data_IF_851726227475
#
_entry.id   IF_851726227475
#
_cell.length_a   1.000
_cell.length_b   1.000
_cell.length_c   1.000
_cell.angle_alpha   90.00
_cell.angle_beta   90.00
_cell.angle_gamma   90.00
#
_symmetry.space_group_name_H-M   'P 1'
#
loop_
_entity.id
_entity.type
_entity.pdbx_description
1 polymer ?
#
# COMPACT_ATOMS: atom_id res chain seq x y z
N UNK A 1 4.11 33.59 16.05
CA UNK A 1 3.10 32.50 16.96
C UNK A 1 1.72 32.31 16.29
N UNK A 2 1.45 30.93 16.29
CA UNK A 2 0.08 30.47 15.99
C UNK A 2 -0.85 30.45 16.94
N UNK A 3 -2.02 31.25 16.49
CA UNK A 3 -2.84 31.95 17.36
C UNK A 3 -3.61 30.24 17.55
N UNK A 4 -3.86 29.88 18.68
CA UNK A 4 -4.05 28.92 19.56
C UNK A 4 -6.11 29.29 19.55
N UNK A 5 -6.78 28.28 19.46
CA UNK A 5 -8.34 28.32 20.02
C UNK A 5 -8.65 27.06 20.87
N UNK A 6 -8.61 27.66 21.91
CA UNK A 6 -9.09 26.51 23.17
C UNK A 6 -10.72 26.09 22.36
N UNK A 7 -10.98 24.52 22.34
CA UNK A 7 -12.01 24.02 21.89
C UNK A 7 -12.12 22.62 22.53
N UNK A 8 -13.28 22.97 23.73
CA UNK A 8 -14.02 21.87 24.62
C UNK A 8 -15.00 21.60 23.94
N UNK A 9 -15.44 19.95 23.88
CA UNK A 9 -16.37 19.25 23.52
C UNK A 9 -16.55 18.03 24.59
N UNK A 10 -18.21 17.58 24.62
CA UNK A 10 -18.09 16.33 25.03
C UNK A 10 -18.27 15.19 23.68
N UNK A 11 -17.60 14.28 23.95
CA UNK A 11 -17.74 13.64 22.36
C UNK A 11 -18.29 12.51 22.90
N UNK A 12 -19.52 11.96 21.85
CA UNK A 12 -20.50 10.39 22.09
C UNK A 12 -19.05 9.04 21.99
N UNK A 13 -19.73 8.59 22.39
CA UNK A 13 -19.09 6.91 22.80
C UNK A 13 -19.56 5.87 22.14
N UNK A 14 -19.23 5.66 21.15
CA UNK A 14 -20.11 4.84 20.03
C UNK A 14 -20.12 3.31 20.70
N UNK A 15 -18.95 3.14 21.05
CA UNK A 15 -18.61 1.80 21.50
C UNK A 15 -17.51 1.21 21.51
N UNK A 16 -17.21 -0.20 22.79
CA UNK A 16 -15.77 -1.12 22.40
C UNK A 16 -15.45 -2.41 21.49
N UNK A 17 -14.56 -2.31 20.78
CA UNK A 17 -14.42 -3.62 20.51
C UNK A 17 -12.98 -4.37 20.74
N UNK A 18 -13.20 -5.32 20.31
CA UNK A 18 -11.67 -6.46 20.96
C UNK A 18 -10.65 -5.58 19.73
N UNK A 19 -10.83 -5.34 18.53
CA UNK A 19 -9.47 -4.66 17.53
C UNK A 19 -10.16 -4.23 16.56
N UNK A 20 -9.94 -2.39 17.18
CA UNK A 20 -9.93 -1.51 15.99
C UNK A 20 -8.64 -1.47 14.69
N UNK A 21 -9.57 -1.68 13.75
CA UNK A 21 -8.18 -0.85 12.06
C UNK A 21 -8.97 -0.07 11.47
N UNK A 22 -7.95 0.99 11.98
CA UNK A 22 -8.06 2.37 11.16
C UNK A 22 -7.41 2.19 10.18
N UNK A 23 -8.42 2.52 8.93
CA UNK A 23 -7.58 2.71 7.25
C UNK A 23 -8.19 1.45 6.25
N UNK A 24 -9.23 1.32 5.74
CA UNK A 24 -9.77 0.13 4.77
C UNK A 24 -8.96 -0.12 3.68
N UNK A 25 -7.53 0.66 3.11
CA UNK A 25 -6.65 0.16 2.08
C UNK A 25 -6.47 -1.74 2.62
N UNK A 26 -5.29 -1.92 1.22
CA UNK A 26 -5.39 -3.01 1.23
C UNK A 26 -5.15 -4.13 2.85
N UNK A 27 -3.74 -3.33 3.71
CA UNK A 27 -3.54 -3.60 4.88
C UNK A 27 -4.82 -3.86 5.40
N UNK A 28 -5.39 -2.59 5.28
CA UNK A 28 -6.67 -2.57 6.84
C UNK A 28 -7.81 -3.89 6.66
N UNK A 29 -8.03 -3.84 5.19
CA UNK A 29 -9.19 -4.91 4.61
C UNK A 29 -8.72 -6.49 5.27
N UNK A 30 -7.72 -6.85 4.91
CA UNK A 30 -7.28 -7.90 4.92
C UNK A 30 -6.87 -7.78 6.96
N UNK A 31 -6.44 -6.89 7.67
CA UNK A 31 -5.99 -7.14 8.98
C UNK A 31 -7.61 -7.33 9.67
N UNK A 32 -8.51 -6.93 8.98
CA UNK A 32 -10.25 -6.30 9.83
C UNK A 32 -10.92 -8.07 9.65
N UNK A 33 -10.31 -8.43 8.50
CA UNK A 33 -10.95 -9.79 8.05
C UNK A 33 -10.55 -10.48 8.82
N UNK A 34 -8.82 -11.10 9.35
CA UNK A 34 -8.21 -11.87 9.47
C UNK A 34 -8.67 -12.03 11.31
N UNK A 35 -8.52 -11.01 11.61
CA UNK A 35 -8.68 -10.40 13.10
C UNK A 35 -10.62 -11.19 13.20
N UNK A 36 -11.19 -10.76 12.75
CA UNK A 36 -12.70 -11.58 12.94
C UNK A 36 -12.94 -12.74 12.31
N UNK A 37 -11.79 -13.30 11.53
CA UNK A 37 -12.20 -14.80 11.28
C UNK A 37 -11.53 -15.83 12.37
N UNK A 38 -10.54 -15.14 13.23
CA UNK A 38 -9.54 -15.30 14.60
C UNK A 38 -10.40 -14.94 15.74
N UNK A 39 -11.77 -14.91 15.80
CA UNK A 39 -12.94 -14.33 16.59
C UNK A 39 -12.52 -13.51 17.49
N UNK A 40 -12.01 -12.20 17.06
CA UNK A 40 -12.02 -10.56 17.73
C UNK A 40 -13.52 -10.26 16.63
N UNK A 41 -13.98 -9.31 17.97
CA UNK A 41 -14.84 -8.61 17.52
C UNK A 41 -14.12 -7.06 17.19
N UNK A 42 -14.54 -7.03 15.60
CA UNK A 42 -13.63 -6.39 15.01
C UNK A 42 -14.22 -5.15 14.46
N UNK A 43 -13.67 -3.75 14.38
CA UNK A 43 -14.32 -2.50 13.96
C UNK A 43 -13.27 -2.03 12.90
N UNK A 44 -13.52 -2.13 11.42
CA UNK A 44 -13.04 -1.39 10.48
C UNK A 44 -13.41 0.26 9.96
N UNK A 45 -12.68 0.75 10.32
CA UNK A 45 -12.79 2.52 10.09
C UNK A 45 -12.11 2.86 8.77
N UNK A 46 -12.81 3.99 7.76
CA UNK A 46 -12.19 4.37 6.93
C UNK A 46 -12.95 5.73 6.29
N UNK A 47 -12.18 6.52 6.05
CA UNK A 47 -12.17 8.00 5.85
C UNK A 47 -13.45 8.27 4.34
N UNK A 48 -12.78 7.44 3.75
CA UNK A 48 -13.61 7.42 2.04
C UNK A 48 -14.66 6.81 2.38
N UNK A 49 -15.93 6.73 0.81
CA UNK A 49 -17.01 5.47 0.65
C UNK A 49 -16.67 4.52 0.11
N UNK A 50 -15.56 4.33 0.12
CA UNK A 50 -14.95 2.63 -0.37
C UNK A 50 -13.98 2.08 0.46
N UNK A 51 -13.63 0.79 0.39
CA UNK A 51 -12.47 0.02 0.65
C UNK A 51 -11.92 0.21 -0.55
N UNK A 52 -10.04 -0.60 -0.17
CA UNK A 52 -9.23 -0.50 -1.48
C UNK A 52 -8.47 -0.38 -1.16
N UNK A 53 -8.57 1.39 -0.48
CA UNK A 53 -7.28 2.63 -0.25
C UNK A 53 -7.04 2.93 -2.02
N UNK A 54 -5.18 2.66 -1.83
CA UNK A 54 -4.89 2.74 -3.28
C UNK A 54 -5.20 2.40 -4.09
N UNK A 55 -5.66 0.84 -4.50
CA UNK A 55 -6.12 0.30 -5.08
C UNK A 55 -7.44 1.14 -6.35
N UNK A 56 -8.27 1.70 -5.67
CA UNK A 56 -9.76 1.83 -5.62
C UNK A 56 -10.01 3.51 -5.63
N UNK A 57 -9.48 4.50 -4.69
CA UNK A 57 -9.71 5.63 -5.11
C UNK A 57 -8.13 6.33 -5.60
N UNK A 58 -7.34 6.01 -5.70
CA UNK A 58 -6.14 6.18 -6.31
C UNK A 58 -6.04 5.55 -7.49
N UNK A 59 -6.65 4.75 -8.36
CA UNK A 59 -7.23 3.47 -9.09
C UNK A 59 -5.47 3.01 -9.27
N UNK A 60 -4.60 2.78 -8.37
CA UNK A 60 -2.93 2.09 -8.75
C UNK A 60 -3.38 0.34 -8.74
N UNK A 61 -2.99 0.25 -9.96
CA UNK A 61 -2.92 -1.35 -10.87
C UNK A 61 -1.61 -0.88 -11.51
N UNK A 62 -1.40 -2.22 -12.36
CA UNK A 62 -2.21 -3.40 -11.18
C UNK A 62 -1.62 -4.04 -9.83
N UNK A 63 -1.86 -4.86 -9.76
CA UNK A 63 -1.55 -5.50 -8.53
C UNK A 63 -0.18 -5.65 -8.87
N UNK A 64 1.30 -5.73 -8.58
CA UNK A 64 2.68 -6.16 -8.58
C UNK A 64 2.66 -7.48 -8.35
N UNK A 65 3.89 -8.22 -8.69
CA UNK A 65 4.32 -9.50 -8.70
C UNK A 65 4.06 -9.87 -7.18
N UNK A 66 3.53 -11.36 -6.82
CA UNK A 66 3.24 -12.01 -5.82
C UNK A 66 4.26 -13.17 -6.38
N UNK A 67 5.07 -13.46 -6.90
CA UNK A 67 6.64 -14.18 -7.47
C UNK A 67 7.43 -14.02 -6.29
N UNK A 68 8.24 -15.22 -6.73
CA UNK A 68 9.87 -14.99 -6.52
C UNK A 68 10.17 -14.00 -7.62
N UNK A 69 11.80 -13.72 -7.12
CA UNK A 69 12.46 -12.73 -8.02
C UNK A 69 12.42 -13.28 -9.14
N UNK A 70 12.51 -14.22 -9.52
CA UNK A 70 12.82 -15.39 -10.52
C UNK A 70 11.54 -16.00 -11.69
N UNK A 71 10.27 -15.87 -11.27
CA UNK A 71 9.24 -15.73 -11.11
C UNK A 71 8.67 -17.25 -11.09
N UNK A 72 9.55 -18.07 -10.14
CA UNK A 72 8.86 -19.55 -10.59
C UNK A 72 7.97 -20.28 -9.38
N UNK A 73 8.06 -19.31 -7.81
CA UNK A 73 6.83 -19.84 -7.79
C UNK A 73 6.57 -18.48 -6.75
N UNK A 74 4.90 -18.70 -6.80
CA UNK A 74 4.76 -17.53 -5.54
C UNK A 74 4.79 -17.37 -3.74
N UNK A 75 4.96 -16.06 -3.67
CA UNK A 75 5.53 -16.08 -2.29
C UNK A 75 4.84 -15.01 -1.81
N UNK A 76 3.42 -14.49 -2.05
CA UNK A 76 2.33 -14.12 -1.19
C UNK A 76 0.83 -15.17 -1.80
N UNK A 77 0.61 -15.78 -1.07
CA UNK A 77 -1.04 -16.07 -0.60
C UNK A 77 -2.22 -15.81 0.51
N UNK A 78 -2.83 -16.68 0.99
CA UNK A 78 -3.63 -16.06 2.01
C UNK A 78 -4.61 -15.24 1.58
N UNK A 79 -4.81 -14.17 2.17
CA UNK A 79 -6.31 -12.84 2.11
C UNK A 79 -5.99 -12.54 0.51
N UNK A 80 -4.92 -11.88 0.02
CA UNK A 80 -4.00 -11.74 -1.11
C UNK A 80 -4.74 -12.93 -2.20
N UNK A 81 -4.51 -13.87 -2.07
CA UNK A 81 -5.22 -14.89 -3.13
C UNK A 81 -6.35 -15.17 -3.22
N UNK A 82 -7.39 -15.01 -2.10
CA UNK A 82 -8.67 -15.06 -2.30
C UNK A 82 -9.35 -14.10 -2.63
N UNK A 83 -9.31 -12.66 -2.75
CA UNK A 83 -9.15 -11.57 -3.60
C UNK A 83 -9.05 -11.29 -4.50
N UNK A 84 -7.89 -12.08 -4.99
CA UNK A 84 -7.55 -11.71 -7.16
C UNK A 84 -8.45 -13.02 -7.33
N UNK A 85 -9.21 -14.52 -6.28
CA UNK A 85 -9.63 -15.76 -7.68
C UNK A 85 -11.00 -15.35 -7.37
N UNK A 86 -11.43 -14.44 -6.09
CA UNK A 86 -13.02 -14.04 -6.54
C UNK A 86 -13.08 -12.52 -7.14
N UNK A 87 -12.30 -12.02 -7.38
CA UNK A 87 -12.14 -11.12 -8.80
C UNK A 87 -11.93 -11.55 -10.05
N UNK A 88 -11.51 -12.64 -10.42
CA UNK A 88 -11.29 -13.45 -11.64
C UNK A 88 -12.41 -14.32 -12.20
N UNK A 89 -13.11 -15.03 -10.92
CA UNK A 89 -14.51 -15.54 -10.90
C UNK A 89 -15.57 -14.27 -11.66
N UNK A 90 -15.23 -13.25 -11.24
CA UNK A 90 -16.01 -11.85 -11.66
C UNK A 90 -15.59 -11.28 -13.18
N UNK A 91 -14.81 -11.88 -13.78
CA UNK A 91 -13.93 -11.33 -15.15
C UNK A 91 -13.34 -10.01 -14.69
N UNK A 92 -12.92 -10.03 -13.45
CA UNK A 92 -12.13 -8.64 -12.98
C UNK A 92 -11.15 -8.35 -12.65
N UNK A 93 -10.52 -9.91 -12.38
CA UNK A 93 -9.04 -9.61 -12.36
C UNK A 93 -8.83 -11.18 -13.50
N UNK A 94 -7.11 -10.63 -14.02
CA UNK A 94 -5.91 -11.80 -14.64
C UNK A 94 -5.37 -12.13 -13.65
N UNK A 95 -5.51 -13.51 -13.39
CA UNK A 95 -4.70 -14.21 -12.47
C UNK A 95 -3.30 -13.71 -12.74
N UNK A 96 -2.23 -14.26 -11.42
CA UNK A 96 -0.64 -14.00 -11.73
C UNK A 96 -0.26 -15.25 -13.11
N UNK A 97 -0.86 -16.30 -13.02
CA UNK A 97 -0.28 -17.60 -13.53
C UNK A 97 -0.44 -17.06 -15.49
N UNK A 98 -1.62 -16.42 -15.61
CA UNK A 98 -1.38 -15.91 -17.06
C UNK A 98 -0.90 -14.63 -17.20
N UNK A 99 -0.22 -14.40 -16.86
CA UNK A 99 0.39 -12.71 -16.51
C UNK A 99 2.23 -13.05 -17.09
N UNK A 100 2.46 -13.81 -17.41
CA UNK A 100 3.91 -14.29 -17.41
C UNK A 100 4.56 -13.26 -18.47
N UNK A 101 3.81 -13.19 -19.44
CA UNK A 101 4.39 -12.21 -20.32
C UNK A 101 4.74 -11.01 -19.92
N UNK A 102 5.80 -10.39 -20.76
CA UNK A 102 5.92 -8.99 -20.75
C UNK A 102 4.60 -8.25 -20.87
N UNK A 103 4.37 -7.67 -19.48
CA UNK A 103 3.01 -6.70 -19.78
C UNK A 103 3.71 -5.37 -20.45
N UNK A 104 2.66 -4.90 -21.82
CA UNK A 104 2.88 -3.36 -22.19
C UNK A 104 3.97 -3.10 -21.67
N UNK A 105 4.77 -2.70 -20.99
CA UNK A 105 6.15 -2.20 -20.87
C UNK A 105 7.43 -2.15 -21.28
N UNK A 106 8.36 -1.34 -21.33
CA UNK A 106 9.99 -1.24 -21.77
C UNK A 106 10.61 -2.28 -21.36
N UNK A 107 11.07 -2.69 -22.11
CA UNK A 107 11.55 -4.02 -21.82
C UNK A 107 12.63 -4.14 -20.07
N UNK A 108 12.63 -2.86 -19.77
CA UNK A 108 13.45 -2.59 -18.47
C UNK A 108 12.72 -2.83 -17.53
N UNK A 109 11.31 -2.66 -17.16
CA UNK A 109 10.81 -3.10 -16.07
C UNK A 109 9.70 -4.71 -16.17
N UNK A 110 9.85 -5.57 -17.33
CA UNK A 110 9.51 -6.53 -18.18
C UNK A 110 9.56 -7.54 -17.04
N UNK A 111 11.01 -7.87 -16.49
CA UNK A 111 11.27 -8.88 -15.76
C UNK A 111 10.73 -8.70 -14.57
N UNK A 112 10.41 -7.30 -14.14
CA UNK A 112 10.19 -7.48 -12.51
C UNK A 112 8.26 -6.91 -12.55
N UNK A 113 7.54 -7.31 -14.45
CA UNK A 113 6.29 -6.89 -14.23
C UNK A 113 5.57 -8.52 -14.88
N UNK A 114 6.76 -9.56 -14.14
CA UNK A 114 6.00 -10.88 -15.01
C UNK A 114 4.86 -11.34 -13.62
N UNK A 115 3.58 -11.72 -13.32
CA UNK A 115 2.91 -12.35 -13.02
C UNK A 115 2.30 -11.43 -11.81
N UNK A 116 2.11 -10.19 -12.69
CA UNK A 116 1.23 -9.23 -12.20
C UNK A 116 -0.12 -9.27 -11.91
N UNK A 117 -1.19 -9.19 -11.14
CA UNK A 117 -2.35 -8.91 -11.57
C UNK A 117 -3.22 -7.65 -11.71
N UNK A 118 -3.83 -7.64 -13.09
CA UNK A 118 -4.59 -6.62 -13.74
C UNK A 118 -5.88 -6.94 -12.99
N UNK A 119 -6.65 -5.83 -12.58
CA UNK A 119 -7.54 -5.42 -11.91
C UNK A 119 -8.91 -4.81 -12.22
N UNK A 120 -9.77 -4.81 -12.14
CA UNK A 120 -10.87 -3.78 -11.99
C UNK A 120 -10.71 -3.10 -10.78
N UNK A 121 -10.74 -1.64 -10.45
CA UNK A 121 -10.94 -1.13 -9.02
C UNK A 121 -11.86 -0.99 -8.91
N UNK A 122 -13.32 -1.41 -9.17
CA UNK A 122 -14.90 -0.88 -9.19
C UNK A 122 -15.28 -2.05 -8.76
N UNK A 123 -14.72 -3.58 -9.01
CA UNK A 123 -15.38 -4.89 -9.00
C UNK A 123 -14.43 -5.07 -7.62
N UNK A 124 -13.19 -4.90 -7.84
CA UNK A 124 -12.82 -4.81 -6.16
C UNK A 124 -12.84 -4.38 -5.01
N UNK A 125 -13.74 -2.84 -4.97
CA UNK A 125 -14.66 -2.82 -4.16
C UNK A 125 -15.86 -3.57 -3.49
N UNK A 126 -16.78 -4.21 -4.99
CA UNK A 126 -17.40 -4.86 -4.53
C UNK A 126 -17.02 -6.42 -3.52
N UNK A 127 -15.68 -6.88 -3.99
CA UNK A 127 -15.09 -7.85 -3.52
C UNK A 127 -14.79 -7.72 -1.96
N UNK A 128 -14.12 -6.47 -1.73
CA UNK A 128 -14.23 -5.96 -0.44
C UNK A 128 -15.11 -5.75 0.60
N UNK A 129 -16.39 -5.51 -0.01
CA UNK A 129 -16.86 -5.16 0.88
C UNK A 129 -18.06 -6.23 1.41
N UNK A 130 -17.93 -7.14 -0.10
CA UNK A 130 -18.39 -8.67 0.61
C UNK A 130 -17.94 -9.48 1.75
N UNK A 131 -16.12 -9.45 1.09
CA UNK A 131 -15.32 -10.37 2.09
C UNK A 131 -15.78 -9.74 3.52
N UNK A 132 -15.05 -8.31 3.82
CA UNK A 132 -15.98 -7.47 4.69
C UNK A 132 -16.74 -8.44 6.04
N UNK A 133 -17.83 -8.17 5.12
CA UNK A 133 -19.23 -8.04 5.82
C UNK A 133 -19.59 -9.80 6.00
N UNK A 134 -18.80 -10.30 5.31
CA UNK A 134 -18.76 -12.20 5.33
C UNK A 134 -17.86 -12.44 6.72
N UNK A 135 -17.15 -11.82 6.74
CA UNK A 135 -16.34 -12.05 8.18
C UNK A 135 -16.68 -11.66 9.24
N UNK A 136 -17.69 -10.69 9.15
CA UNK A 136 -18.62 -10.60 10.28
C UNK A 136 -18.48 -8.88 10.79
N UNK A 137 -17.20 -8.27 10.44
CA UNK A 137 -16.68 -6.88 10.43
C UNK A 137 -17.53 -6.17 11.01
N UNK A 138 -17.42 -5.32 11.62
CA UNK A 138 -18.30 -3.83 12.07
C UNK A 138 -17.65 -2.80 11.30
N UNK A 139 -18.44 -2.72 10.11
CA UNK A 139 -18.00 -1.02 9.45
C UNK A 139 -18.03 0.26 9.28
N UNK A 140 -17.49 1.29 9.36
CA UNK A 140 -17.95 2.62 9.31
C UNK A 140 -16.40 3.57 8.37
N UNK A 141 -17.45 3.54 7.16
CA UNK A 141 -16.95 4.70 6.21
C UNK A 141 -17.72 5.56 6.04
N UNK A 142 -16.41 6.96 6.02
CA UNK A 142 -16.93 8.33 5.81
C UNK A 142 -16.85 8.59 7.05
N UNK A 143 -16.10 7.93 7.77
CA UNK A 143 -15.43 8.08 9.25
C UNK A 143 -14.05 8.32 9.22
N UNK A 144 -13.17 9.30 9.30
CA UNK A 144 -12.04 9.58 9.72
C UNK A 144 -11.47 9.35 11.13
N UNK A 145 -10.42 9.13 11.05
CA UNK A 145 -8.97 9.27 12.59
C UNK A 145 -9.10 10.75 12.30
N UNK A 146 -9.28 11.28 13.97
CA UNK A 146 -8.51 12.68 14.16
C UNK A 146 -7.33 12.65 14.96
N UNK A 147 -7.36 11.94 16.01
CA UNK A 147 -6.88 12.09 17.35
C UNK A 147 -7.29 10.70 18.18
N UNK A 148 -6.19 10.52 19.42
CA UNK A 148 -6.56 9.00 20.25
C UNK A 148 -6.19 9.97 22.17
N UNK A 149 -6.97 9.14 22.62
CA UNK A 149 -6.41 9.68 24.09
C UNK A 149 -5.58 8.46 24.60
N UNK A 150 -3.98 9.03 24.80
CA UNK A 150 -3.45 7.78 25.18
C UNK A 150 -2.90 8.18 27.11
N UNK A 151 -2.75 7.07 27.59
CA UNK A 151 -2.34 6.99 28.95
C UNK A 151 -1.53 6.06 29.40
N UNK A 152 -0.47 6.52 29.33
CA UNK A 152 0.73 5.65 30.25
C UNK A 152 1.23 4.28 28.83
N UNK A 153 1.21 4.89 28.16
CA UNK A 153 1.51 3.90 26.73
C UNK A 153 0.82 3.47 26.19
N UNK A 154 -0.88 3.60 26.16
CA UNK A 154 -1.92 2.43 26.12
C UNK A 154 -2.99 4.01 25.53
N UNK A 155 -3.30 3.45 24.68
CA UNK A 155 -4.35 3.93 23.15
C UNK A 155 -5.89 3.61 24.61
N UNK A 156 -6.92 4.96 24.93
CA UNK A 156 -7.65 4.57 25.63
C UNK A 156 -9.27 4.33 24.88
N UNK A 157 -8.95 5.45 23.42
CA UNK A 157 -10.41 5.27 22.78
C UNK A 157 -9.15 6.30 21.58
N UNK A 158 -10.16 6.10 20.76
CA UNK A 158 -9.11 6.90 19.44
C UNK A 158 -10.78 8.37 18.79
N UNK A 159 -10.55 9.10 18.81
CA UNK A 159 -11.38 10.56 18.25
C UNK A 159 -11.73 10.09 16.57
N UNK A 160 -12.61 10.46 16.58
CA UNK A 160 -13.40 10.02 14.96
C UNK A 160 -14.35 11.18 14.56
N UNK A 161 -13.89 11.68 13.25
CA UNK A 161 -15.15 12.76 12.48
C UNK A 161 -15.76 11.55 11.65
N UNK A 162 -17.07 11.54 12.31
CA UNK A 162 -18.15 10.89 11.29
C UNK A 162 -19.11 12.26 10.71
N UNK A 163 -19.78 11.62 9.71
CA UNK A 163 -20.77 12.52 9.23
C UNK A 163 -21.82 13.53 10.19
N UNK A 164 -22.47 12.82 11.51
CA UNK A 164 -22.88 13.64 12.34
C UNK A 164 -22.08 14.08 13.81
N UNK A 165 -21.15 14.57 12.99
CA UNK A 165 -19.87 15.09 14.19
C UNK A 165 -18.97 14.62 14.60
N UNK A 166 -18.29 14.61 15.63
CA UNK A 166 -17.41 13.85 16.18
C UNK A 166 -17.79 13.00 17.43
N UNK A 167 -17.16 11.61 17.38
CA UNK A 167 -16.97 10.56 18.23
C UNK A 167 -15.99 9.81 18.29
N UNK A 168 -16.33 8.94 19.27
CA UNK A 168 -15.09 8.04 19.78
C UNK A 168 -15.67 6.58 19.64
N UNK A 169 -13.97 5.63 19.87
CA UNK A 169 -14.54 4.30 20.36
C UNK A 169 -12.87 4.02 20.92
N UNK A 170 -13.45 2.76 21.65
CA UNK A 170 -12.31 1.96 22.18
C UNK A 170 -12.30 0.24 21.63
N UNK A 171 -11.55 0.19 22.21
CA UNK A 171 -10.91 -1.25 21.87
C UNK A 171 -9.61 -1.61 22.48
N UNK A 172 -9.69 -3.49 22.96
CA UNK A 172 -8.47 -3.66 23.25
C UNK A 172 -7.39 -3.66 22.81
N UNK A 173 -7.19 -3.79 20.94
CA UNK A 173 -6.03 -3.20 20.39
C UNK A 173 -6.55 -2.69 18.82
N UNK A 174 -5.70 -1.87 18.99
CA UNK A 174 -5.58 -1.12 17.37
C UNK A 174 -4.37 -1.44 16.27
N UNK A 175 -5.04 -1.02 14.95
CA UNK A 175 -4.43 -1.28 14.02
C UNK A 175 -4.12 -0.27 13.09
N UNK A 176 -2.91 0.44 12.90
CA UNK A 176 -2.74 1.47 12.67
C UNK A 176 -2.59 0.95 10.54
N UNK A 177 -3.55 1.14 9.59
CA UNK A 177 -3.57 1.25 8.60
C UNK A 177 -3.56 2.16 7.91
N UNK A 178 -3.74 3.54 8.45
CA UNK A 178 -4.07 4.97 7.69
C UNK A 178 -3.44 4.99 6.54
N UNK A 179 -1.84 4.14 6.11
CA UNK A 179 -1.11 4.74 4.92
C UNK A 179 0.04 5.66 5.84
N UNK A 180 -0.19 6.55 6.57
CA UNK A 180 0.36 7.77 6.93
C UNK A 180 0.94 7.37 8.47
N UNK A 181 0.59 6.54 8.91
CA UNK A 181 1.03 5.96 10.35
C UNK A 181 0.29 7.53 11.27
N UNK A 182 -0.95 7.76 10.82
CA UNK A 182 -1.97 8.79 11.58
C UNK A 182 -2.13 8.31 13.25
N UNK A 183 -2.52 7.28 13.59
CA UNK A 183 -2.58 6.94 14.57
C UNK A 183 -1.49 6.68 15.51
N UNK A 184 -0.72 6.07 15.04
CA UNK A 184 1.10 6.11 16.01
C UNK A 184 1.14 7.43 16.37
N UNK A 185 1.40 8.31 15.33
CA UNK A 185 1.46 9.24 15.70
C UNK A 185 0.99 10.19 16.95
N UNK A 186 -0.19 10.31 16.98
CA UNK A 186 -1.16 11.26 18.09
C UNK A 186 -1.06 10.26 18.70
N UNK A 187 -0.54 8.86 19.22
CA UNK A 187 -0.32 7.99 19.94
C UNK A 187 1.23 8.75 20.71
N UNK A 188 2.25 9.36 20.05
CA UNK A 188 3.04 9.74 20.42
C UNK A 188 4.35 8.72 20.10
N UNK A 189 4.02 7.37 19.33
CA UNK A 189 4.97 6.60 18.96
C UNK A 189 6.14 7.41 18.01
N UNK A 190 7.97 7.17 18.17
CA UNK A 190 8.31 7.97 17.45
C UNK A 190 8.52 7.25 16.05
N UNK A 191 8.06 8.25 15.39
CA UNK A 191 8.42 8.25 13.54
C UNK A 191 9.33 9.35 12.67
N UNK A 192 9.50 8.78 11.64
CA UNK A 192 10.19 9.90 10.51
C UNK A 192 9.30 9.42 9.32
N UNK A 193 10.11 10.43 8.47
CA UNK A 193 9.53 10.78 7.23
C UNK A 193 10.35 10.58 6.19
N UNK A 194 10.31 10.13 4.91
CA UNK A 194 10.81 10.03 3.60
C UNK A 194 12.08 9.48 3.85
N UNK A 195 12.96 10.10 2.96
CA UNK A 195 14.30 9.35 3.41
C UNK A 195 15.23 9.85 3.85
N UNK A 196 16.03 9.22 4.99
CA UNK A 196 17.31 9.13 6.33
C UNK A 196 18.06 10.22 5.76
N UNK A 197 18.28 11.58 6.38
CA UNK A 197 18.68 12.48 6.83
C UNK A 197 18.26 14.01 5.82
N UNK A 198 17.10 13.79 4.72
CA UNK A 198 16.73 14.77 4.17
C UNK A 198 15.41 14.73 4.15
N UNK A 199 14.13 13.93 4.62
CA UNK A 199 13.17 13.72 4.97
C UNK A 199 12.07 14.10 3.60
N UNK A 200 12.50 13.71 2.56
CA UNK A 200 11.83 14.00 1.25
C UNK A 200 11.27 12.56 0.81
N UNK A 201 9.82 12.84 0.88
CA UNK A 201 9.30 11.57 0.78
C UNK A 201 9.66 11.38 -0.98
N UNK A 202 9.48 9.79 -1.57
CA UNK A 202 8.91 9.82 -3.11
C UNK A 202 7.94 10.56 -3.67
N UNK A 203 8.38 10.64 -4.65
CA UNK A 203 6.96 11.37 -5.16
C UNK A 203 5.48 10.67 -5.74
N UNK A 204 4.32 11.60 -5.85
CA UNK A 204 3.43 10.94 -5.80
C UNK A 204 3.06 10.69 -7.29
N UNK A 205 1.57 10.01 -7.85
CA UNK A 205 1.42 9.91 -8.89
C UNK A 205 -0.23 9.90 -9.33
N UNK A 206 -0.92 10.44 -9.89
CA UNK A 206 -2.22 10.44 -10.19
C UNK A 206 -2.50 9.57 -11.33
N UNK A 207 -2.87 8.16 -11.44
CA UNK A 207 -3.15 7.29 -12.00
C UNK A 207 -4.52 7.39 -12.52
N UNK A 208 -4.56 7.57 -13.61
CA UNK A 208 -6.32 6.95 -14.51
C UNK A 208 -6.56 6.00 -15.58
N UNK A 209 -7.62 6.11 -15.54
CA UNK A 209 -7.83 4.98 -16.67
C UNK A 209 -8.37 5.02 -18.14
N UNK A 210 -8.33 4.76 -19.32
CA UNK A 210 -8.87 4.94 -20.12
C UNK A 210 -9.64 3.97 -20.77
N UNK A 211 -10.05 3.92 -21.95
CA UNK A 211 -10.72 2.84 -23.35
C UNK A 211 -10.69 3.47 -24.26
N UNK A 212 -10.71 2.29 -24.96
CA UNK A 212 -11.43 2.51 -26.42
C UNK A 212 -9.72 2.17 -27.27
N UNK A 213 -8.80 1.87 -26.83
CA UNK A 213 -7.62 1.17 -26.94
C UNK A 213 -7.52 -0.18 -27.73
N UNK A 214 -7.04 0.17 -29.00
CA UNK A 214 -7.21 -0.84 -29.72
C UNK A 214 -5.61 -2.00 -29.76
N UNK A 215 -6.41 -2.60 -28.75
CA UNK A 215 -4.94 -3.85 -28.59
C UNK A 215 -4.25 -4.45 -29.57
N UNK A 216 -4.89 -4.96 -30.57
CA UNK A 216 -3.98 -5.08 -32.29
C UNK A 216 -3.04 -4.54 -32.63
N UNK A 217 -3.67 -2.93 -32.62
CA UNK A 217 -2.40 -2.27 -33.04
C UNK A 217 -1.18 -1.39 -32.04
N UNK A 218 -1.82 -2.34 -30.98
CA UNK A 218 -0.51 -1.69 -30.22
C UNK A 218 0.74 -2.21 -29.99
N UNK A 219 1.83 -2.11 -30.51
CA UNK A 219 3.14 -2.18 -29.98
C UNK A 219 3.94 -1.36 -29.36
N UNK A 220 4.18 -1.77 -28.40
CA UNK A 220 5.65 -1.17 -27.36
C UNK A 220 6.24 -0.68 -28.29
N UNK A 221 6.68 0.62 -28.34
CA UNK A 221 7.62 1.48 -28.90
C UNK A 221 8.28 2.33 -27.43
N UNK A 222 9.91 2.30 -27.46
CA UNK A 222 10.54 3.08 -26.83
C UNK A 222 10.75 4.34 -27.21
N UNK A 223 9.66 4.78 -28.24
CA UNK A 223 9.78 6.62 -28.47
C UNK A 223 8.23 6.35 -28.14
N UNK A 224 7.46 6.32 -27.38
CA UNK A 224 6.42 6.68 -26.50
C UNK A 224 6.69 6.17 -24.87
N UNK A 225 6.99 6.83 -24.14
CA UNK A 225 7.59 6.59 -22.69
C UNK A 225 6.25 6.65 -21.98
N UNK A 226 4.81 6.66 -22.40
CA UNK A 226 4.22 6.10 -21.44
C UNK A 226 3.74 4.92 -21.17
N UNK A 227 4.03 5.28 -19.82
CA UNK A 227 3.45 3.69 -19.24
C UNK A 227 1.66 2.84 -19.06
N UNK A 228 1.31 2.17 -19.98
CA UNK A 228 -0.17 2.18 -19.62
C UNK A 228 -0.09 0.38 -19.70
N UNK A 229 -0.94 0.08 -18.49
CA UNK A 229 -1.20 -1.37 -18.21
C UNK A 229 -2.60 -2.10 -18.45
N UNK A 230 -2.50 -3.31 -19.41
CA UNK A 230 -4.22 -3.71 -19.65
C UNK A 230 -4.48 -4.07 -18.37
N UNK A 231 -5.92 -3.62 -18.55
CA UNK A 231 -7.38 -4.25 -17.25
C UNK A 231 -7.62 -5.29 -18.10
N UNK A 232 -8.06 -5.89 -17.44
CA UNK A 232 -9.25 -7.12 -17.62
C UNK A 232 -10.04 -7.00 -18.63
N UNK A 233 -10.73 -6.37 -18.75
CA UNK A 233 -11.62 -5.26 -20.15
C UNK A 233 -10.78 -5.07 -21.09
N UNK A 234 -10.91 -5.67 -22.04
CA UNK A 234 -10.21 -5.31 -23.51
C UNK A 234 -10.60 -3.89 -23.45
N UNK A 235 -9.43 -3.52 -24.45
CA UNK A 235 -9.40 -1.69 -24.79
C UNK A 235 -9.22 -0.90 -23.51
N UNK A 236 -9.42 -1.47 -22.41
CA UNK A 236 -8.80 -0.84 -21.21
C UNK A 236 -7.90 -0.69 -20.33
N UNK A 237 -7.00 0.51 -20.34
CA UNK A 237 -5.82 0.82 -19.56
C UNK A 237 -5.71 1.55 -18.42
N UNK A 238 -4.74 1.54 -17.83
CA UNK A 238 -4.21 2.25 -16.27
C UNK A 238 -3.17 2.57 -16.49
N UNK A 239 -2.85 4.22 -16.70
CA UNK A 239 -2.12 5.07 -16.93
C UNK A 239 -0.82 5.14 -16.11
N UNK A 240 -0.21 4.84 -15.76
CA UNK A 240 0.84 5.88 -14.78
C UNK A 240 2.49 6.11 -15.41
N UNK A 241 2.22 7.29 -15.57
CA UNK A 241 3.28 7.92 -16.12
C UNK A 241 4.22 9.01 -15.64
N UNK A 242 3.70 10.25 -15.30
CA UNK A 242 4.09 11.35 -14.47
C UNK A 242 4.41 11.24 -13.18
N UNK A 243 5.93 12.16 -12.13
CA UNK A 243 5.72 11.98 -11.22
C UNK A 243 5.21 13.13 -10.42
N UNK A 244 4.17 13.60 -9.45
CA UNK A 244 3.91 14.58 -8.58
C UNK A 244 5.49 14.97 -7.14
N UNK A 245 6.30 15.74 -7.82
CA UNK A 245 6.98 15.65 -6.53
C UNK A 245 6.75 16.71 -6.03
N UNK A 246 7.07 17.16 -4.59
CA UNK A 246 7.15 17.79 -3.14
C UNK A 246 6.30 17.64 -2.70
N UNK A 247 5.50 16.61 -2.86
CA UNK A 247 4.36 16.05 -1.83
C UNK A 247 4.59 15.37 -0.70
N UNK A 248 4.00 15.92 0.30
CA UNK A 248 3.95 15.19 1.67
C UNK A 248 2.52 14.71 2.08
N UNK A 249 2.37 13.60 1.96
CA UNK A 249 0.93 12.71 2.39
C UNK A 249 0.15 13.07 3.67
N UNK A 250 1.42 13.73 4.54
CA UNK A 250 0.58 14.51 5.58
C UNK A 250 0.45 15.70 6.37
N UNK A 251 0.56 16.31 4.56
CA UNK A 251 -0.01 17.61 5.02
C UNK A 251 -0.92 18.21 4.11
N UNK A 252 -1.83 18.62 3.98
CA UNK A 252 -3.19 19.00 3.41
C UNK A 252 -2.94 19.79 2.41
N UNK A 253 -1.98 21.04 2.48
CA UNK A 253 -1.62 22.19 1.56
C UNK A 253 -0.61 21.39 0.29
N UNK A 254 -0.01 20.75 0.95
CA UNK A 254 1.07 19.84 -0.29
C UNK A 254 0.19 18.96 -1.17
N UNK A 255 -0.45 18.12 -0.34
CA UNK A 255 -1.46 17.16 -1.15
C UNK A 255 -2.66 17.85 -1.77
N UNK A 256 -3.16 19.22 -1.58
CA UNK A 256 -3.83 20.00 -2.70
C UNK A 256 -3.24 19.98 -4.23
N UNK A 257 -2.26 20.92 -3.91
CA UNK A 257 -1.08 21.07 -4.32
C UNK A 257 -0.98 20.25 -5.73
N UNK A 258 -0.14 19.16 -5.21
CA UNK A 258 0.18 17.47 -5.50
C UNK A 258 -0.75 17.35 -6.56
N UNK A 259 -2.15 17.68 -6.30
CA UNK A 259 -3.30 16.59 -6.63
C UNK A 259 -3.52 17.67 -7.73
N UNK A 260 -3.86 18.57 -7.70
CA UNK A 260 -4.06 19.58 -8.80
C UNK A 260 -2.89 19.71 -10.22
N UNK A 261 -2.00 19.62 -9.65
CA UNK A 261 -0.90 19.18 -10.78
C UNK A 261 -0.82 18.07 -11.11
N UNK A 262 -0.82 16.89 -10.38
CA UNK A 262 -1.46 15.66 -11.19
C UNK A 262 -2.79 15.58 -12.27
N UNK A 263 -3.44 16.64 -12.19
CA UNK A 263 -4.30 16.71 -13.08
C UNK A 263 -4.31 16.97 -14.57
N UNK A 264 -3.29 18.49 -14.23
CA UNK A 264 -3.00 18.53 -15.42
C UNK A 264 -1.89 17.60 -16.16
N UNK A 265 -0.76 16.62 -15.31
CA UNK A 265 0.04 15.95 -16.08
C UNK A 265 -0.96 14.11 -16.75
N UNK A 266 -1.79 14.34 -16.02
CA UNK A 266 -2.96 13.59 -16.57
C UNK A 266 -3.14 14.20 -18.25
N UNK A 267 -3.61 14.90 -18.41
CA UNK A 267 -4.15 15.42 -19.68
C UNK A 267 -2.77 15.39 -20.72
N UNK A 268 -1.82 16.15 -20.52
CA UNK A 268 -0.37 16.16 -20.86
C UNK A 268 -0.18 14.53 -21.51
N UNK A 269 -0.23 13.63 -20.21
CA UNK A 269 -0.21 12.06 -20.76
C UNK A 269 -1.48 11.72 -21.77
N UNK A 270 -2.81 12.04 -21.69
CA UNK A 270 -3.76 11.94 -22.50
C UNK A 270 -3.04 12.28 -24.28
N UNK A 271 -2.78 13.28 -24.13
CA UNK A 271 -2.74 13.75 -25.41
C UNK A 271 -1.61 13.45 -26.08
N UNK A 272 0.07 12.57 -25.39
CA UNK A 272 1.10 11.71 -25.63
C UNK A 272 0.49 10.68 -26.15
N UNK A 273 -0.45 10.05 -25.41
CA UNK A 273 -1.14 8.39 -26.18
C UNK A 273 -2.08 9.02 -26.96
N UNK A 274 -2.98 9.62 -27.49
CA UNK A 274 -4.01 9.65 -28.31
C UNK A 274 -3.05 10.42 -29.46
N UNK A 275 -2.17 11.44 -29.26
CA UNK A 275 -1.97 12.07 -30.60
C UNK A 275 -0.88 11.47 -31.02
N UNK A 276 -0.25 10.69 -30.23
CA UNK A 276 1.53 9.96 -30.71
C UNK A 276 1.45 8.76 -30.68
N UNK A 277 0.60 7.94 -30.36
CA UNK A 277 0.76 6.20 -29.87
C UNK A 277 -0.03 5.32 -30.88
N UNK A 278 0.35 4.49 -31.62
CA UNK A 278 -0.83 3.89 -33.05
C UNK A 278 -1.74 2.24 -32.00
N UNK A 279 -3.03 3.01 -32.10
CA UNK A 279 -3.67 1.60 -31.35
C UNK A 279 -4.46 2.75 -30.37
N UNK A 280 -4.02 4.15 -29.91
CA UNK A 280 -4.61 4.88 -28.96
C UNK A 280 -5.54 6.20 -29.26
N UNK A 281 -5.45 6.34 -31.01
CA UNK A 281 -6.21 7.19 -31.25
C UNK A 281 -7.70 7.77 -31.06
N UNK A 282 -8.47 6.32 -30.80
CA UNK A 282 -9.70 6.35 -29.95
C UNK A 282 -10.31 6.39 -28.68
N UNK A 283 -8.65 6.40 -28.15
CA UNK A 283 -9.09 6.69 -26.82
C UNK A 283 -9.84 7.78 -26.05
N UNK A 284 -10.67 7.55 -24.89
CA UNK A 284 -10.92 8.61 -24.10
C UNK A 284 -10.67 7.89 -22.52
N UNK A 285 -10.67 9.24 -21.58
CA UNK A 285 -10.60 8.99 -19.95
C UNK A 285 -11.95 8.40 -19.92
N UNK A 286 -11.58 7.22 -19.05
CA UNK A 286 -12.95 6.62 -18.59
C UNK A 286 -12.96 6.83 -16.83
N UNK A 287 -11.55 6.50 -16.59
CA UNK A 287 -11.59 7.12 -14.98
C UNK A 287 -10.80 7.87 -14.12
N UNK A 288 -10.87 9.10 -13.20
CA UNK A 288 -9.48 9.82 -12.70
C UNK A 288 -9.86 9.56 -11.17
N UNK A 289 -8.62 9.16 -10.56
CA UNK A 289 -8.42 9.02 -8.95
C UNK A 289 -9.22 10.22 -8.36
N UNK A 290 -10.10 9.79 -7.34
CA UNK A 290 -10.41 11.00 -6.36
C UNK A 290 -8.82 11.48 -5.39
N UNK A 291 -8.04 10.70 -5.00
CA UNK A 291 -6.67 11.00 -3.99
C UNK A 291 -5.53 10.60 -5.14
N UNK A 292 -4.91 11.56 -4.92
CA UNK A 292 -2.89 11.33 -5.27
C UNK A 292 -2.39 10.27 -4.87
N UNK A 293 -2.31 9.26 -5.94
CA UNK A 293 -1.63 7.93 -5.53
C UNK A 293 0.15 8.82 -4.43
N UNK A 294 0.40 8.21 -2.91
CA UNK A 294 1.20 8.62 -2.25
C UNK A 294 2.27 6.84 -1.97
N UNK A 295 3.51 7.30 -2.54
CA UNK A 295 4.62 5.88 -2.63
C UNK A 295 4.66 6.14 -1.12
N UNK A 296 5.08 7.05 -0.48
CA UNK A 296 5.89 7.07 0.52
C UNK A 296 5.34 8.71 1.59
N UNK A 297 4.96 7.88 3.25
CA UNK A 297 4.54 9.02 4.17
C UNK A 297 5.60 8.76 5.11
N UNK A 298 4.91 8.91 6.36
CA UNK A 298 6.04 8.02 7.31
C UNK A 298 6.05 7.47 7.80
N UNK A 299 7.70 6.68 8.60
CA UNK A 299 7.54 5.51 8.98
C UNK A 299 7.42 5.20 10.62
N UNK A 300 7.38 4.19 11.14
CA UNK A 300 7.02 4.39 12.92
C UNK A 300 8.80 4.00 13.21
N UNK A 301 9.15 4.51 14.40
CA UNK A 301 10.18 3.34 15.43
C UNK A 301 9.26 2.21 15.80
N UNK A 302 9.94 0.79 15.25
CA UNK A 302 9.17 -0.27 15.79
C UNK A 302 10.44 -1.01 16.39
N UNK A 303 9.96 -2.25 17.05
CA UNK A 303 10.95 -2.84 17.74
C UNK A 303 12.09 -3.50 16.88
N UNK A 304 11.96 -3.43 15.59
CA UNK A 304 12.97 -3.85 14.76
C UNK A 304 12.58 -2.47 13.23
N UNK A 305 13.45 -2.20 12.64
CA UNK A 305 13.94 -1.46 11.70
C UNK A 305 14.74 -2.50 10.44
N UNK A 306 13.39 -2.71 9.01
CA UNK A 306 13.67 -3.66 8.21
C UNK A 306 14.87 -2.69 7.75
N UNK A 307 15.36 -3.42 6.87
CA UNK A 307 17.15 -2.47 6.61
C UNK A 307 17.08 -2.94 5.07
N UNK A 308 17.76 -1.91 3.98
CA UNK A 308 18.26 -2.40 2.90
C UNK A 308 19.13 -3.59 2.91
N UNK A 309 20.10 -3.82 3.64
CA UNK A 309 20.71 -5.01 3.71
C UNK A 309 19.85 -6.34 3.65
N UNK A 310 19.06 -6.07 4.95
CA UNK A 310 18.24 -7.52 5.09
C UNK A 310 17.40 -8.08 3.84
N UNK A 311 16.60 -6.79 2.91
CA UNK A 311 16.53 -7.41 1.85
C UNK A 311 16.81 -7.54 0.93
N UNK A 312 18.04 -7.03 0.57
CA UNK A 312 19.65 -7.35 -0.11
C UNK A 312 20.02 -8.52 0.22
N UNK A 313 19.97 -9.18 1.43
CA UNK A 313 20.93 -10.79 1.50
C UNK A 313 19.37 -11.54 1.78
N UNK A 314 18.47 -11.32 1.60
CA UNK A 314 16.87 -12.27 1.52
C UNK A 314 17.02 -12.59 3.49
N UNK A 315 17.50 -11.69 4.70
CA UNK A 315 17.80 -12.25 5.76
C UNK A 315 16.20 -12.87 6.38
N UNK A 316 16.39 -14.40 6.75
CA UNK A 316 15.14 -15.04 7.02
C UNK A 316 15.40 -15.23 8.58
N UNK A 317 13.91 -14.07 8.89
CA UNK A 317 13.83 -13.88 10.58
C UNK A 317 12.86 -14.98 11.16
N UNK A 318 13.52 -15.59 12.23
CA UNK A 318 12.63 -16.13 13.02
C UNK A 318 11.22 -16.53 13.48
N UNK A 319 11.08 -14.55 13.32
CA UNK A 319 9.34 -13.79 13.64
C UNK A 319 8.82 -13.66 12.31
N UNK A 320 9.21 -13.64 10.92
CA UNK A 320 8.95 -13.76 9.64
C UNK A 320 7.21 -14.27 9.71
N UNK A 321 6.33 -12.89 9.19
CA UNK A 321 5.18 -12.97 9.27
C UNK A 321 4.96 -12.91 7.31
N UNK A 322 5.85 -12.05 7.10
CA UNK A 322 5.19 -12.22 5.60
C UNK A 322 6.85 -12.50 4.41
N UNK A 323 6.92 -12.73 3.50
CA UNK A 323 7.35 -12.77 2.24
C UNK A 323 6.88 -12.25 0.89
N UNK A 324 8.55 -11.14 0.62
CA UNK A 324 8.22 -10.59 -0.91
C UNK A 324 9.61 -10.85 -1.92
N UNK A 325 9.50 -10.30 -2.92
CA UNK A 325 9.86 -10.46 -3.77
C UNK A 325 10.69 -9.21 -4.38
N UNK A 326 9.44 -8.48 -4.73
CA UNK A 326 9.58 -7.49 -5.93
C UNK A 326 10.42 -6.13 -4.88
N UNK A 327 11.05 -5.74 -6.32
CA UNK A 327 12.21 -5.24 -6.41
C UNK A 327 12.36 -3.75 -5.15
N UNK A 328 13.29 -2.90 -5.17
CA UNK A 328 13.08 -1.64 -4.09
C UNK A 328 13.05 -0.88 -4.76
N UNK A 329 12.11 -0.29 -5.12
CA UNK A 329 11.26 0.46 -6.40
C UNK A 329 11.62 2.19 -5.91
N UNK A 330 12.50 2.54 -6.12
CA UNK A 330 13.04 3.94 -5.25
C UNK A 330 13.05 4.88 -6.64
N UNK A 331 11.89 5.58 -6.34
CA UNK A 331 11.64 6.98 -7.27
C UNK A 331 12.96 8.13 -7.08
N UNK A 332 13.29 8.80 -8.08
CA UNK A 332 13.92 10.64 -7.71
C UNK A 332 12.95 11.20 -6.80
N UNK A 333 13.71 11.58 -6.10
CA UNK A 333 12.69 12.49 -5.34
C UNK A 333 13.16 14.03 -5.50
N UNK A 334 13.43 14.84 -6.63
CA UNK A 334 13.46 15.67 -7.05
C UNK A 334 13.12 15.80 -8.52
N UNK A 335 12.75 16.53 -9.51
CA UNK A 335 12.65 16.37 -10.65
C UNK A 335 14.08 16.72 -11.30
N UNK A 336 14.75 17.27 -10.65
CA UNK A 336 16.51 17.35 -11.41
C UNK A 336 16.98 16.12 -11.12
N UNK A 337 16.95 15.11 -10.14
CA UNK A 337 17.64 13.91 -10.40
C UNK A 337 16.63 13.04 -11.25
N UNK A 338 15.89 13.15 -11.32
CA UNK A 338 14.83 12.78 -12.50
C UNK A 338 15.29 12.97 -14.12
N UNK A 339 15.78 13.81 -14.23
CA UNK A 339 16.44 14.27 -15.69
C UNK A 339 18.03 13.62 -15.52
N UNK A 340 18.33 13.95 -14.79
CA UNK A 340 19.67 13.60 -14.79
C UNK A 340 20.11 12.12 -14.78
N UNK A 341 19.07 11.44 -14.13
CA UNK A 341 19.27 9.60 -14.25
C UNK A 341 18.95 9.29 -15.28
N UNK A 342 17.60 9.58 -16.50
CA UNK A 342 17.27 9.25 -17.41
C UNK A 342 18.43 10.14 -18.63
N UNK A 343 18.84 10.80 -17.90
CA UNK A 343 20.36 11.10 -19.29
C UNK A 343 21.54 10.27 -18.82
N UNK A 344 21.94 9.66 -17.95
CA UNK A 344 23.05 9.05 -17.06
C UNK A 344 23.01 7.19 -17.99
N UNK A 345 21.20 6.95 -17.88
CA UNK A 345 21.24 5.48 -18.05
C UNK A 345 20.98 5.30 -19.55
N UNK A 346 20.10 6.72 -20.67
CA UNK A 346 20.77 6.83 -21.78
C UNK A 346 22.23 6.68 -22.51
N UNK A 347 23.49 7.34 -21.80
CA UNK A 347 24.83 7.08 -21.95
C UNK A 347 25.27 5.65 -21.60
N UNK A 348 25.03 5.59 -20.48
CA UNK A 348 25.37 4.30 -19.74
C UNK A 348 24.76 3.10 -19.44
N UNK A 349 24.24 2.19 -19.86
CA UNK A 349 23.35 1.15 -19.36
C UNK A 349 24.02 0.18 -18.36
N UNK A 350 25.42 0.33 -18.05
CA UNK A 350 26.02 -0.54 -16.70
C UNK A 350 25.65 0.35 -15.55
N UNK A 351 25.65 1.56 -15.54
CA UNK A 351 25.27 2.24 -14.32
C UNK A 351 24.01 1.33 -13.82
N UNK A 352 23.17 1.05 -14.23
CA UNK A 352 21.56 0.13 -13.56
C UNK A 352 22.29 -1.26 -12.55
N UNK A 353 23.53 -1.24 -13.25
CA UNK A 353 23.94 -2.74 -12.14
C UNK A 353 24.47 -2.28 -11.06
N UNK A 354 25.18 -1.36 -10.65
CA UNK A 354 26.37 -0.97 -9.72
C UNK A 354 25.50 -0.44 -8.05
N UNK A 355 23.94 -0.10 -8.24
CA UNK A 355 23.36 0.60 -6.88
C UNK A 355 23.37 2.11 -6.59
N UNK A 356 24.59 2.83 -7.27
CA UNK A 356 25.02 4.04 -7.41
C UNK A 356 24.21 5.12 -8.40
N UNK A 357 23.62 4.68 -8.53
CA UNK A 357 22.54 5.91 -9.48
C UNK A 357 21.71 6.59 -8.40
N UNK A 358 21.65 7.68 -8.83
CA UNK A 358 21.06 8.57 -7.94
C UNK A 358 19.77 8.67 -8.99
N UNK A 359 18.33 8.20 -8.69
CA UNK A 359 17.23 8.29 -10.09
C UNK A 359 16.22 7.18 -9.61
N UNK A 360 15.21 7.03 -10.50
CA UNK A 360 14.46 6.12 -10.43
C UNK A 360 14.86 4.67 -10.88
N UNK A 361 15.23 3.76 -9.87
CA UNK A 361 15.51 2.44 -10.21
C UNK A 361 15.11 1.58 -9.36
N UNK A 362 15.00 0.15 -9.95
CA UNK A 362 14.69 -0.82 -8.85
C UNK A 362 15.84 -1.50 -8.46
N UNK A 363 16.40 -1.59 -7.05
CA UNK A 363 17.45 -2.14 -6.65
C UNK A 363 17.07 -3.54 -6.23
N UNK A 364 17.99 -4.50 -7.22
CA UNK A 364 18.08 -6.18 -7.17
C UNK A 364 17.40 -6.43 -5.63
N UNK A 365 17.18 -7.49 -5.14
CA UNK A 365 16.83 -8.10 -4.10
C UNK A 365 17.00 -9.58 -4.28
N UNK A 366 17.55 -10.29 -3.03
CA UNK A 366 17.52 -11.89 -2.50
C UNK A 366 16.09 -12.22 -3.87
N UNK A 367 16.02 -14.02 -3.72
CA UNK A 367 15.10 -14.24 -4.55
C UNK A 367 13.63 -14.33 -3.55
N UNK A 368 13.76 -13.82 -2.67
CA UNK A 368 13.06 -13.48 -1.85
C UNK A 368 13.28 -12.52 -0.31
N UNK A 369 12.61 -11.79 -0.10
CA UNK A 369 13.15 -11.44 1.57
C UNK A 369 11.93 -11.52 2.51
N UNK A 370 12.26 -11.34 3.62
CA UNK A 370 11.40 -11.97 4.93
C UNK A 370 11.01 -10.81 5.60
N UNK A 371 10.14 -10.32 6.16
CA UNK A 371 9.84 -9.46 6.95
C UNK A 371 9.41 -9.67 7.94
N UNK A 372 10.49 -9.51 9.61
CA UNK A 372 10.40 -9.69 10.94
C UNK A 372 8.53 -8.83 11.48
N UNK A 373 8.01 -9.80 12.00
CA UNK A 373 6.89 -9.47 12.97
C UNK A 373 7.17 -7.94 13.95
N UNK A 374 8.12 -7.75 14.36
CA UNK A 374 9.01 -6.74 15.34
C UNK A 374 8.90 -5.55 14.43
N UNK A 375 8.81 -5.32 13.06
CA UNK A 375 8.91 -4.10 12.16
C UNK A 375 7.21 -3.78 12.41
N UNK A 376 6.34 -4.35 12.86
CA UNK A 376 5.27 -3.80 12.92
C UNK A 376 4.53 -3.40 14.37
N UNK A 377 5.57 -3.61 15.33
CA UNK A 377 5.18 -3.59 16.83
C UNK A 377 5.89 -2.04 17.11
N UNK A 378 5.56 -0.93 17.41
CA UNK A 378 5.73 0.44 17.38
C UNK A 378 6.14 0.27 19.06
N UNK A 379 7.43 0.81 19.48
CA UNK A 379 7.41 1.65 20.15
C UNK A 379 6.88 2.37 21.03
N UNK A 380 6.73 2.36 22.73
CA UNK A 380 6.43 2.71 23.48
C UNK A 380 4.68 3.04 22.98
N UNK A 381 3.87 1.71 22.89
CA UNK A 381 2.86 1.70 22.87
C UNK A 381 2.37 0.30 23.26
N UNK A 382 1.78 0.28 24.03
CA UNK A 382 1.45 -1.55 24.41
C UNK A 382 -0.08 -1.72 23.54
N UNK A 383 -0.89 -1.50 23.45
CA UNK A 383 -2.10 -1.59 22.38
C UNK A 383 -1.81 -1.32 21.10
N UNK A 384 -1.15 -1.09 19.97
CA UNK A 384 -1.00 -0.48 18.76
C UNK A 384 -0.17 -1.45 18.01
N UNK A 385 -0.44 -2.11 16.92
CA UNK A 385 0.12 -2.48 15.76
C UNK A 385 -0.17 -1.32 14.56
N UNK A 386 1.00 -1.47 13.48
CA UNK A 386 1.29 -0.93 12.33
C UNK A 386 1.38 -1.88 11.62
N UNK A 387 0.58 -1.25 9.85
CA UNK A 387 0.72 -2.42 9.40
C UNK A 387 0.68 -1.58 7.46
N UNK A 388 1.46 -1.95 6.65
CA UNK A 388 1.32 -1.62 5.61
C UNK A 388 2.56 -0.71 5.22
N UNK A 389 2.73 0.11 4.60
CA UNK A 389 3.94 0.70 3.94
C UNK A 389 4.98 1.68 5.04
N UNK A 390 3.61 1.79 6.35
CA UNK A 390 4.65 2.70 7.25
C UNK A 390 4.82 2.12 7.85
N UNK A 391 5.44 0.75 8.08
CA UNK A 391 6.12 -0.06 9.54
C UNK A 391 7.28 -0.15 9.88
N UNK A 392 7.77 0.30 10.60
CA UNK A 392 9.67 0.55 10.58
C UNK A 392 10.32 -0.30 9.92
N UNK A 393 10.72 0.34 8.61
CA UNK A 393 11.95 0.14 7.28
C UNK A 393 12.60 1.07 7.01
N UNK A 394 13.57 1.33 6.56
CA UNK A 394 14.15 2.02 5.88
C UNK A 394 13.40 2.60 4.80
N UNK A 395 13.78 3.90 4.35
CA UNK A 395 13.06 4.56 3.27
C UNK A 395 12.84 3.83 1.88
N UNK A 396 14.52 3.26 1.54
CA UNK A 396 14.50 2.40 0.47
C UNK A 396 14.28 0.93 0.44
N UNK A 397 14.08 0.40 1.69
CA UNK A 397 13.70 -1.14 1.28
C UNK A 397 12.04 -0.99 1.58
N UNK A 398 11.38 0.50 2.15
CA UNK A 398 9.92 0.50 2.24
C UNK A 398 9.70 0.45 0.55
N UNK A 399 10.63 0.63 -0.45
CA UNK A 399 10.25 0.83 -1.61
C UNK A 399 9.91 -0.51 -2.61
N UNK A 400 10.13 -1.72 -1.83
CA UNK A 400 9.98 -2.95 -1.93
C UNK A 400 8.32 -3.42 -1.40
N UNK A 401 8.56 -2.77 0.08
CA UNK A 401 7.54 -3.37 0.39
C UNK A 401 6.15 -2.17 0.53
N UNK A 402 6.02 -1.43 0.13
CA UNK A 402 4.46 -0.87 -0.29
C UNK A 402 3.90 -0.78 -1.17
N UNK A 403 3.99 -2.19 -1.99
CA UNK A 403 3.51 -2.55 -3.35
C UNK A 403 2.23 -3.41 -2.42
N UNK A 404 1.01 -3.06 -3.28
CA UNK A 404 -0.25 -3.80 -2.50
C UNK A 404 -0.52 -5.30 -2.39
N UNK A 405 -0.15 -6.39 -2.37
CA UNK A 405 0.44 -7.63 -2.58
C UNK A 405 1.11 -7.98 -1.07
N UNK A 406 2.11 -7.31 -0.77
CA UNK A 406 2.96 -7.18 0.46
C UNK A 406 1.97 -6.59 1.58
N UNK A 407 1.36 -5.74 0.97
CA UNK A 407 0.50 -4.67 1.99
C UNK A 407 -1.01 -5.55 2.93
N UNK A 408 -1.11 -6.33 1.36
CA UNK A 408 -1.97 -6.98 1.98
C UNK A 408 -1.86 -8.14 3.20
N UNK A 409 -0.34 -9.17 3.03
CA UNK A 409 -0.09 -10.11 3.71
C UNK A 409 -0.02 -9.52 5.03
N UNK A 410 0.83 -8.03 4.83
CA UNK A 410 1.13 -7.60 6.54
C UNK A 410 -0.07 -7.52 7.42
N UNK A 411 -1.18 -7.16 6.29
CA UNK A 411 -2.44 -6.65 7.39
C UNK A 411 -2.93 -8.32 8.12
N UNK A 412 -2.99 -9.12 6.82
CA UNK A 412 -3.31 -10.43 7.45
C UNK A 412 -2.57 -10.92 8.98
N UNK A 413 -1.19 -10.73 8.62
CA UNK A 413 -0.41 -10.87 9.63
C UNK A 413 -0.78 -10.07 11.28
N UNK A 414 -0.85 -8.46 11.38
CA UNK A 414 -1.58 -7.60 11.80
C UNK A 414 -2.92 -8.27 12.75
N UNK A 415 -4.02 -8.36 11.97
CA UNK A 415 -5.15 -9.12 11.89
C UNK A 415 -4.68 -10.57 13.03
N UNK A 416 -4.22 -11.09 12.10
CA UNK A 416 -3.82 -12.41 13.44
C UNK A 416 -3.56 -12.32 14.37
N UNK A 417 -2.02 -11.04 14.44
CA UNK A 417 -1.28 -11.35 16.00
C UNK A 417 -2.21 -10.37 17.15
N UNK A 418 -3.46 -9.25 16.17
CA UNK A 418 -4.10 -8.36 17.12
C UNK A 418 -4.59 -9.82 17.67
N UNK A 419 -5.93 -10.70 17.10
CA UNK A 419 -6.62 -11.43 17.64
C UNK A 419 -6.01 -12.41 19.03
N UNK A 420 -4.57 -13.24 18.45
CA UNK A 420 -3.89 -13.39 19.31
C UNK A 420 -3.47 -12.58 21.20
N UNK A 421 -3.38 -11.39 20.50
CA UNK A 421 -2.86 -10.65 21.91
C UNK A 421 -4.41 -9.97 22.95
N UNK A 422 -5.37 -10.23 21.96
CA UNK A 422 -6.62 -9.86 22.54
C UNK A 422 -7.00 -11.28 23.19
N UNK A 423 -7.01 -12.19 23.08
CA UNK A 423 -7.58 -13.87 23.19
C UNK A 423 -6.53 -13.53 24.51
N UNK A 424 -5.66 -13.91 24.25
CA UNK A 424 -4.29 -14.78 25.55
C UNK A 424 -4.04 -13.63 26.69
N UNK A 425 -4.75 -12.54 26.50
CA UNK A 425 -4.31 -10.86 26.81
C UNK A 425 -2.73 -10.49 27.09
N UNK A 426 -2.25 -10.35 26.36
CA UNK A 426 -0.90 -9.78 26.62
C UNK A 426 -0.67 -8.65 25.06
N UNK A 427 0.59 -7.89 25.11
CA UNK A 427 0.70 -6.75 24.58
C UNK A 427 1.48 -7.56 23.44
N UNK A 428 1.17 -6.68 22.12
CA UNK A 428 1.72 -6.88 20.71
C UNK A 428 3.20 -7.72 20.57
N UNK A 429 4.05 -6.76 21.70
CA UNK A 429 5.80 -7.52 22.01
C UNK A 429 5.59 -8.80 22.19
N UNK A 430 4.51 -9.15 23.39
CA UNK A 430 4.56 -11.02 23.83
C UNK A 430 3.61 -11.87 22.58
N UNK A 431 3.25 -11.17 21.41
CA UNK A 431 2.59 -12.40 20.77
C UNK A 431 3.19 -13.89 20.49
N UNK A 432 2.82 -14.95 20.89
CA UNK A 432 3.43 -16.32 20.32
C UNK A 432 3.55 -16.53 18.90
N UNK A 433 5.04 -16.04 18.76
CA UNK A 433 5.13 -16.37 17.29
C UNK A 433 4.85 -17.46 16.39
N UNK A 434 4.94 -18.73 17.30
CA UNK A 434 4.74 -19.90 16.75
C UNK A 434 3.41 -20.43 16.48
N UNK A 435 2.34 -19.72 17.28
CA UNK A 435 1.38 -19.72 17.30
C UNK A 435 0.55 -18.75 16.27
N UNK A 436 1.55 -17.43 16.12
CA UNK A 436 1.12 -16.30 15.13
C UNK A 436 1.46 -17.14 13.41
N UNK A 437 2.39 -17.62 13.12
CA UNK A 437 2.85 -17.80 12.01
C UNK A 437 1.83 -19.46 11.65
N UNK A 438 1.64 -20.21 12.67
CA UNK A 438 0.58 -21.43 12.14
C UNK A 438 -0.58 -21.04 11.88
N UNK A 439 -1.00 -20.35 12.42
CA UNK A 439 -2.19 -19.46 11.88
C UNK A 439 -2.32 -18.98 10.35
N UNK A 440 -1.04 -18.23 10.43
CA UNK A 440 -1.07 -17.34 9.02
C UNK A 440 -0.65 -18.58 8.04
N UNK A 441 -0.06 -19.77 8.00
CA UNK A 441 0.08 -20.66 7.12
C UNK A 441 -1.41 -21.63 7.23
N UNK A 442 -2.34 -21.66 8.06
CA UNK A 442 -3.42 -22.37 8.50
C UNK A 442 -4.32 -21.79 7.12
N UNK A 443 -4.21 -20.63 7.22
CA UNK A 443 -4.97 -19.24 6.24
C UNK A 443 -4.44 -19.41 5.04
N UNK A 444 -3.94 -20.18 4.26
CA UNK A 444 -2.93 -19.85 3.25
C UNK A 444 -1.70 -19.10 3.09
N UNK A 445 -1.17 -17.95 4.09
CA UNK A 445 0.00 -17.11 3.92
C UNK A 445 1.24 -18.03 3.53
N UNK A 446 2.21 -17.82 2.67
CA UNK A 446 3.28 -18.30 2.70
C UNK A 446 4.39 -17.26 3.63
N UNK A 447 5.33 -18.28 4.21
CA UNK A 447 6.03 -17.77 5.43
C UNK A 447 7.71 -18.22 4.64
N UNK A 448 7.66 -19.20 3.56
CA UNK A 448 9.52 -19.79 2.95
C UNK A 448 9.60 -19.23 1.71
#
# INVERSE_FOLDING_TARGET
>A
MADYIRYEKQVPFYGHWDVVVLGGGPSGVCAAVEAARNGARTLLIEASGMLGGMATTALVGPFMTNYDRDGNRPVVGGLYREIIERLAEKNAAILPEYTDSPSIHTSFIAKYHRHVTPIDSFMLQIVLDDLVKEAGVDMLLYTRFVDCICENGKIQSVILAALEGICSVSADLFIDCTGNADVAVAAHVPAWKGEEGSGIPQPGTLMFEIDGVDDQGYTERPEYPVKAYRMPEEGRYKVNHYHVFNVDAADSKSMTAGHIEGRKQILDAFHVLHDKTPGFENIRIARTPSVLGTRESRHIEGKYKLTVEDVHRGVKFDDRVAVYAFGMDVHSRTAEYDHATAASIKQDPSVRKTGKVVGNFLVEVAEAYYIPYRSMVPLDCDNLLVSGKTISSQSQAAGGLRVMPCAMALGQAAGAAAAIAVKDGVKPENVSIEKLQRILLDHGAILD
#
